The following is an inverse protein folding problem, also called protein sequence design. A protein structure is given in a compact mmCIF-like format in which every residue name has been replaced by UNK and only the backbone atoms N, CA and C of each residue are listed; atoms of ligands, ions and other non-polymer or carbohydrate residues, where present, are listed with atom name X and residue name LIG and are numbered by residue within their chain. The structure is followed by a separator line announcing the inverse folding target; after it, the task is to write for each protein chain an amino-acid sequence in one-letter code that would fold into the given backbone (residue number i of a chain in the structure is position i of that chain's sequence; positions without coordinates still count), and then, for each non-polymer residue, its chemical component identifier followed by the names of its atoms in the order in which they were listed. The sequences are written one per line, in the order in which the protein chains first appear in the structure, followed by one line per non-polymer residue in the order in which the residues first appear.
data_IF_187488804026
#
_entry.id   IF_187488804026
#
_cell.length_a   1.000
_cell.length_b   1.000
_cell.length_c   1.000
_cell.angle_alpha   90.00
_cell.angle_beta   90.00
_cell.angle_gamma   90.00
#
_symmetry.space_group_name_H-M   'P 1'
#
loop_
_entity.id
_entity.type
_entity.pdbx_description
1 polymer ?
#
# COMPACT_ATOMS: atom_id res chain seq x y z
N UNK A 1 -10.38 -1.19 -13.50
CA UNK A 1 -9.20 -1.65 -13.42
C UNK A 1 -9.51 -3.21 -13.20
N UNK A 2 -9.27 -4.24 -14.05
CA UNK A 2 -9.31 -5.47 -13.45
C UNK A 2 -7.66 -6.48 -13.19
N UNK A 3 -7.70 -7.23 -12.87
CA UNK A 3 -6.69 -8.10 -12.21
C UNK A 3 -5.80 -8.42 -13.53
N UNK A 4 -6.28 -8.98 -15.07
CA UNK A 4 -5.51 -9.05 -16.11
C UNK A 4 -5.38 -8.00 -17.18
N UNK A 5 -5.56 -6.65 -16.56
CA UNK A 5 -5.12 -5.46 -16.69
C UNK A 5 -3.64 -5.06 -15.82
N UNK A 6 -4.15 -5.21 -14.41
CA UNK A 6 -2.90 -4.93 -13.98
C UNK A 6 -2.02 -6.05 -13.68
N UNK A 7 -2.25 -6.91 -13.84
CA UNK A 7 -0.97 -7.95 -14.46
C UNK A 7 -0.01 -7.56 -15.44
N UNK A 8 -0.93 -7.49 -16.86
CA UNK A 8 -0.32 -6.46 -18.21
C UNK A 8 0.41 -5.43 -17.87
N UNK A 9 0.08 -4.30 -16.91
CA UNK A 9 0.56 -3.48 -16.93
C UNK A 9 1.79 -3.60 -16.05
N UNK A 10 1.74 -3.93 -14.55
CA UNK A 10 2.61 -4.81 -14.15
C UNK A 10 3.72 -5.93 -14.36
N UNK A 11 3.67 -6.33 -15.51
CA UNK A 11 4.59 -7.18 -16.41
C UNK A 11 5.85 -6.44 -17.50
N UNK A 12 5.45 -5.12 -17.20
CA UNK A 12 5.79 -4.02 -18.63
C UNK A 12 7.34 -3.28 -17.88
N UNK A 13 7.25 -3.63 -16.33
CA UNK A 13 8.28 -2.75 -15.09
C UNK A 13 8.98 -3.43 -14.59
N UNK A 14 10.23 -3.72 -15.06
CA UNK A 14 11.11 -3.99 -13.88
C UNK A 14 11.41 -3.26 -12.40
N UNK A 15 10.75 -1.99 -12.11
CA UNK A 15 10.89 -1.21 -11.17
C UNK A 15 10.23 -2.37 -9.91
N UNK A 16 10.06 -1.85 -8.81
CA UNK A 16 9.47 -2.40 -7.18
C UNK A 16 8.63 -2.03 -7.16
N UNK A 17 7.22 -3.35 -7.01
CA UNK A 17 5.87 -2.96 -6.58
C UNK A 17 5.40 -1.89 -6.05
N UNK A 18 6.23 -1.44 -5.34
CA UNK A 18 5.87 -0.39 -4.73
C UNK A 18 5.90 0.86 -5.55
N UNK A 19 6.76 0.99 -6.13
CA UNK A 19 7.30 2.32 -7.25
C UNK A 19 6.16 2.03 -8.62
N UNK A 20 5.29 1.19 -8.99
CA UNK A 20 5.11 0.75 -9.91
C UNK A 20 3.58 0.93 -9.63
N UNK A 21 2.98 1.14 -7.98
CA UNK A 21 1.75 0.92 -7.64
C UNK A 21 1.51 2.30 -7.61
N UNK A 22 2.45 3.17 -6.90
CA UNK A 22 2.28 4.42 -6.91
C UNK A 22 2.48 5.36 -8.00
N UNK A 23 3.14 5.39 -9.09
CA UNK A 23 2.63 4.99 -10.82
C UNK A 23 1.17 5.90 -11.36
N UNK A 24 0.81 7.08 -10.98
CA UNK A 24 -0.48 7.73 -11.46
C UNK A 24 -0.92 7.24 -13.02
N UNK A 25 -0.20 6.56 -13.63
CA UNK A 25 -0.33 6.39 -15.12
C UNK A 25 -0.33 5.07 -15.14
N UNK A 26 -0.19 4.13 -14.08
CA UNK A 26 -0.01 2.72 -13.84
C UNK A 26 -1.66 2.53 -13.23
N UNK A 27 -1.72 2.64 -12.00
CA UNK A 27 -2.94 2.81 -11.14
C UNK A 27 -2.75 3.92 -10.40
N UNK A 28 -3.87 4.86 -11.03
CA UNK A 28 -4.87 6.37 -10.36
C UNK A 28 -4.80 5.91 -8.89
N UNK A 29 -4.83 6.90 -7.80
CA UNK A 29 -5.47 7.14 -6.80
C UNK A 29 -4.88 5.90 -5.18
N UNK A 30 -3.46 5.32 -5.86
CA UNK A 30 -3.69 5.00 -4.70
C UNK A 30 -1.96 6.09 -4.43
N UNK A 31 -1.95 6.15 -2.80
CA UNK A 31 -1.18 7.37 -2.93
C UNK A 31 -0.18 6.73 -1.84
N UNK A 32 1.16 6.73 -0.76
CA UNK A 32 1.95 6.13 -0.18
C UNK A 32 1.58 5.15 0.93
N UNK A 33 0.65 6.32 2.03
CA UNK A 33 -0.53 5.15 2.57
C UNK A 33 -1.18 4.08 2.36
N UNK A 34 -1.77 3.88 1.50
CA UNK A 34 -2.81 2.78 1.13
C UNK A 34 -1.54 1.74 0.25
N UNK A 35 -0.19 2.77 -0.68
CA UNK A 35 0.31 1.47 -1.15
C UNK A 35 1.02 0.54 0.48
N UNK A 36 1.79 1.25 1.15
CA UNK A 36 2.23 0.89 2.39
C UNK A 36 1.48 -0.34 2.38
N UNK A 37 -0.07 -0.27 3.25
CA UNK A 37 -1.05 -0.59 3.88
C UNK A 37 -1.19 -1.98 3.08
N UNK A 38 -1.76 -1.76 1.99
CA UNK A 38 -2.25 -2.50 0.88
C UNK A 38 -0.94 -3.41 0.42
N UNK A 39 0.45 -3.61 0.75
CA UNK A 39 1.29 -4.33 0.19
C UNK A 39 1.32 -5.33 1.39
N UNK A 40 1.31 -4.28 2.95
CA UNK A 40 1.25 -5.23 4.00
C UNK A 40 0.38 -6.27 4.04
N UNK A 41 -1.46 -5.83 4.02
CA UNK A 41 -2.03 -6.98 3.97
C UNK A 41 -2.10 -8.05 2.53
N UNK A 42 -1.29 -7.53 1.44
CA UNK A 42 -1.74 -8.65 0.43
C UNK A 42 0.00 -9.81 1.23
N UNK A 43 0.27 -9.29 1.67
CA UNK A 43 1.80 -9.95 2.53
C UNK A 43 3.17 -10.06 1.03
N UNK A 44 3.49 -8.81 0.28
CA UNK A 44 4.12 -8.61 -0.23
C UNK A 44 5.25 -7.62 -0.31
N UNK A 45 6.13 -8.10 -0.52
CA UNK A 45 7.40 -7.74 -0.79
C UNK A 45 7.90 -6.52 -1.21
N UNK A 46 7.85 -5.02 -0.68
CA UNK A 46 7.66 -3.90 -1.43
C UNK A 46 8.89 -3.64 -2.72
N UNK A 47 9.72 -4.22 -2.04
CA UNK A 47 10.69 -4.49 -3.24
C UNK A 47 10.92 -5.33 -3.75
N UNK A 48 10.10 -6.51 -3.96
CA UNK A 48 9.42 -7.16 -5.00
C UNK A 48 9.23 -6.57 -6.48
N UNK A 49 10.40 -7.30 -7.47
CA UNK A 49 9.77 -6.09 -8.81
C UNK A 49 8.48 -6.70 -9.52
N UNK A 50 7.85 -5.57 -9.55
CA UNK A 50 6.14 -5.82 -10.10
C UNK A 50 6.03 -6.95 -11.21
N UNK A 51 7.79 -6.99 -12.37
CA UNK A 51 6.68 -8.09 -13.35
C UNK A 51 7.61 -9.61 -12.70
N UNK A 52 7.83 -9.30 -11.41
CA UNK A 52 7.79 -11.35 -11.22
C UNK A 52 6.93 -11.30 -9.92
N UNK A 53 5.72 -10.54 -9.80
CA UNK A 53 4.71 -11.19 -9.03
C UNK A 53 3.77 -12.25 -10.06
N UNK A 54 2.96 -12.95 -9.04
CA UNK A 54 2.48 -14.34 -9.72
C UNK A 54 0.72 -13.78 -10.16
N UNK A 55 0.51 -14.62 -10.74
CA UNK A 55 -1.35 -14.42 -11.08
C UNK A 55 -2.32 -14.10 -9.30
N UNK A 56 -1.58 -15.33 -8.68
CA UNK A 56 -2.29 -15.05 -7.25
C UNK A 56 -1.73 -13.84 -6.64
N UNK A 57 -0.73 -13.25 -6.65
CA UNK A 57 -0.05 -12.06 -5.87
C UNK A 57 -0.82 -11.20 -6.81
N UNK A 58 -0.58 -10.58 -7.65
CA UNK A 58 -1.18 -9.53 -8.26
C UNK A 58 -3.36 -9.20 -7.84
N UNK A 59 -3.72 -10.86 -7.73
CA UNK A 59 -5.26 -10.91 -7.40
C UNK A 59 -5.23 -10.52 -5.70
N UNK A 60 -4.11 -10.76 -4.99
CA UNK A 60 -4.53 -10.07 -3.80
C UNK A 60 -3.78 -9.45 -2.90
N UNK A 61 -3.20 -8.57 -4.34
CA UNK A 61 -2.81 -7.34 -4.60
C UNK A 61 -3.90 -5.93 -4.59
N UNK A 62 -4.69 -6.44 -5.68
CA UNK A 62 -5.50 -5.42 -6.29
C UNK A 62 -6.83 -5.84 -5.08
N UNK A 63 -7.49 -6.85 -4.75
CA UNK A 63 -8.30 -6.68 -3.22
C UNK A 63 -8.18 -6.23 -1.89
N UNK A 64 -6.78 -6.04 -1.95
CA UNK A 64 -5.91 -5.58 -0.47
C UNK A 64 -6.09 -4.59 -0.58
N UNK A 65 -5.95 -3.38 -1.98
CA UNK A 65 -5.77 -2.35 -2.21
C UNK A 65 -6.88 -1.67 -2.38
N UNK A 66 -7.93 -2.55 -2.75
CA UNK A 66 -9.41 -1.97 -2.90
C UNK A 66 -9.75 -1.81 -1.60
N UNK A 67 -9.32 -2.84 -0.79
CA UNK A 67 -10.16 -2.77 0.95
C UNK A 67 -9.73 -1.77 1.70
N UNK A 68 -8.30 -1.48 1.79
CA UNK A 68 -7.40 -0.93 2.22
C UNK A 68 -8.27 0.98 1.93
N UNK A 69 -8.27 1.12 0.36
CA UNK A 69 -8.53 2.49 -0.20
C UNK A 69 -10.49 2.55 0.05
N UNK A 70 -10.85 1.46 0.31
CA UNK A 70 -12.91 1.80 0.68
C UNK A 70 -12.63 2.30 1.96
N UNK A 71 -11.88 1.58 2.80
CA UNK A 71 -12.28 2.21 4.16
C UNK A 71 -11.19 3.65 4.41
N UNK A 72 -10.34 3.86 3.73
CA UNK A 72 -9.81 5.63 3.37
C UNK A 72 -11.26 6.19 3.08
N UNK A 73 -11.89 5.85 2.06
CA UNK A 73 -12.97 6.52 1.55
C UNK A 73 -14.26 6.71 2.83
N UNK A 74 -14.11 5.33 3.31
CA UNK A 74 -15.39 5.34 4.56
C UNK A 74 -14.97 6.13 5.33
N UNK A 75 -13.53 6.19 5.83
CA UNK A 75 -13.17 7.07 7.56
C UNK A 75 -13.31 9.03 6.33
N UNK A 76 -13.13 9.45 5.71
CA UNK A 76 -13.06 10.09 4.59
C UNK A 76 -11.04 10.94 4.56
N UNK A 77 -10.45 9.60 4.36
CA UNK A 77 -9.56 9.59 4.25
C UNK A 77 -8.66 9.80 5.45
N UNK A 78 -7.27 10.35 5.42
CA UNK A 78 -5.96 10.14 6.34
C UNK A 78 -5.74 11.70 6.27
N UNK A 79 -6.09 12.31 7.40
CA UNK A 79 -5.49 13.93 7.50
C UNK A 79 -4.27 14.42 8.28
N UNK A 80 -3.57 13.00 8.39
CA UNK A 80 -2.40 12.99 9.20
C UNK A 80 -1.40 14.33 8.53
N UNK A 81 -1.48 15.24 7.75
CA UNK A 81 -0.68 16.25 7.26
C UNK A 81 -1.83 17.22 6.72
N UNK A 82 -2.97 17.74 7.46
CA UNK A 82 -3.82 18.26 7.31
C UNK A 82 -4.40 18.28 6.21
N UNK A 83 -4.81 17.42 5.72
CA UNK A 83 -5.97 17.04 4.52
C UNK A 83 -7.16 16.98 5.22
N UNK A 84 -8.13 17.80 4.69
CA UNK A 84 -9.60 17.94 4.75
C UNK A 84 -10.45 17.62 3.49
N UNK A 85 -11.54 16.67 3.08
CA UNK A 85 -12.29 16.29 2.03
C UNK A 85 -12.98 17.78 1.16
N UNK A 86 -13.58 17.11 0.50
CA UNK A 86 -14.27 18.17 -0.31
C UNK A 86 -15.09 19.36 0.59
N UNK A 87 -15.60 18.51 1.51
CA UNK A 87 -16.52 19.69 2.47
C UNK A 87 -15.91 20.21 3.81
N UNK A 88 -14.71 20.05 4.07
CA UNK A 88 -13.96 20.71 4.76
C UNK A 88 -13.13 19.60 6.08
N UNK A 89 -14.19 18.48 5.76
CA UNK A 89 -13.81 17.64 6.79
C UNK A 89 -12.71 17.12 7.20
N UNK A 90 -12.47 16.84 8.43
CA UNK A 90 -11.22 15.54 9.07
C UNK A 90 -11.73 14.04 8.76
N UNK A 91 -10.92 13.67 7.92
CA UNK A 91 -11.01 12.03 7.80
C UNK A 91 -10.16 11.53 9.09
N UNK A 92 -10.54 10.34 8.99
CA UNK A 92 -10.08 9.23 10.26
C UNK A 92 -9.30 8.26 10.20
N UNK A 93 -8.71 7.80 9.00
CA UNK A 93 -8.26 7.02 8.35
C UNK A 93 -7.04 6.16 9.02
N UNK A 94 -6.20 7.83 9.64
CA UNK A 94 -4.97 7.56 10.28
C UNK A 94 -4.80 6.87 11.71
N UNK A 95 -6.43 6.88 11.98
CA UNK A 95 -6.89 5.34 13.32
C UNK A 95 -6.96 4.40 12.37
N UNK A 96 -6.43 3.98 11.58
CA UNK A 96 -6.90 2.92 10.93
C UNK A 96 -5.56 2.27 10.30
N UNK A 97 -4.48 2.88 10.17
CA UNK A 97 -3.17 2.58 9.53
C UNK A 97 -2.59 1.34 9.95
N UNK A 98 -2.06 0.53 9.20
CA UNK A 98 -2.03 -1.05 9.59
C UNK A 98 -0.33 -0.98 9.41
N UNK A 99 0.14 -0.15 8.75
CA UNK A 99 1.89 -0.29 8.90
C UNK A 99 2.44 1.46 8.67
N UNK A 100 1.69 2.10 8.06
CA UNK A 100 2.12 3.67 7.62
C UNK A 100 2.42 4.13 8.90
N UNK A 101 3.75 4.97 9.60
CA UNK A 101 3.85 5.78 10.50
C UNK A 101 4.10 4.94 11.98
N UNK A 102 4.04 3.75 11.64
CA UNK A 102 3.85 2.77 12.99
C UNK A 102 5.30 2.46 12.87
N UNK A 103 6.74 3.22 12.88
CA UNK A 103 7.77 2.18 13.44
C UNK A 103 8.19 1.86 14.63
N UNK A 104 8.89 0.89 14.67
CA UNK A 104 9.11 0.73 16.20
C UNK A 104 7.11 -0.18 17.18
N UNK A 105 6.56 -0.14 16.33
CA UNK A 105 5.43 -0.93 17.09
C UNK A 105 5.18 -2.35 16.79
N UNK A 106 4.64 -3.15 17.35
CA UNK A 106 4.58 -4.49 16.96
C UNK A 106 3.57 -4.44 15.83
N UNK A 107 3.62 -5.86 14.43
CA UNK A 107 2.90 -5.67 14.11
C UNK A 107 1.76 -6.58 14.17
N UNK A 108 0.64 -6.06 13.54
CA UNK A 108 -0.88 -6.76 14.42
C UNK A 108 -0.59 -8.11 13.58
N UNK A 109 -0.34 -8.69 12.98
CA UNK A 109 -0.26 -10.24 12.65
C UNK A 109 0.25 -11.41 13.12
N UNK A 110 2.07 -10.58 13.69
CA UNK A 110 2.80 -11.86 13.89
C UNK A 110 3.54 -10.82 15.39
N UNK A 111 3.39 -9.31 15.59
CA UNK A 111 3.69 -8.59 17.02
C UNK A 111 5.72 -8.31 16.53
N UNK A 112 6.07 -9.09 15.60
CA UNK A 112 7.37 -8.12 14.83
C UNK A 112 7.53 -6.70 14.64
N UNK A 113 8.13 -5.85 15.63
CA UNK A 113 8.56 -4.58 14.95
C UNK A 113 8.37 -4.35 13.82
N UNK A 114 7.88 -3.03 13.41
CA UNK A 114 7.77 -2.65 12.21
C UNK A 114 8.66 -1.78 11.84
N UNK A 115 9.40 -1.86 10.53
CA UNK A 115 10.27 -0.83 10.26
C UNK A 115 9.85 -0.26 9.01
N UNK A 116 10.98 1.24 9.13
CA UNK A 116 10.67 1.95 8.32
C UNK A 116 12.33 1.81 7.44
N UNK A 117 11.50 1.84 5.78
CA UNK A 117 12.96 1.62 4.81
C UNK A 117 12.36 2.68 3.83
N UNK A 118 13.36 2.50 2.68
CA UNK A 118 12.94 3.22 1.40
C UNK A 118 13.03 2.29 0.40
N UNK A 119 12.17 3.44 -0.58
CA UNK A 119 11.73 2.38 -1.59
C UNK A 119 10.98 3.40 -2.66
N UNK A 120 11.85 3.62 -4.03
CA UNK A 120 11.51 4.40 -5.12
C UNK A 120 11.57 6.10 -4.06
N UNK A 121 12.32 5.84 -3.47
CA UNK A 121 12.52 7.60 -2.82
C UNK A 121 11.30 7.71 -1.52
N UNK A 122 10.30 6.96 -1.28
CA UNK A 122 9.06 7.19 -0.57
C UNK A 122 9.72 6.57 1.11
N UNK A 123 9.58 6.68 1.87
CA UNK A 123 9.03 5.76 2.94
C UNK A 123 8.38 5.03 3.22
N UNK A 124 8.63 3.86 3.48
CA UNK A 124 7.51 2.63 3.48
C UNK A 124 7.70 1.58 4.81
N UNK A 125 6.85 1.30 5.25
CA UNK A 125 6.81 0.71 6.36
C UNK A 125 5.88 -0.80 6.36
N UNK A 126 7.05 -1.74 7.17
CA UNK A 126 7.53 -3.26 6.52
C UNK A 126 7.27 -4.00 7.99
N UNK A 127 6.51 -5.25 7.43
CA UNK A 127 7.06 -6.15 8.78
C UNK A 127 7.83 -7.32 8.04
N UNK A 128 9.05 -7.20 8.47
CA UNK A 128 10.03 -8.26 8.02
C UNK A 128 9.29 -9.74 7.83
N UNK A 129 8.76 -10.39 9.08
CA UNK A 129 8.28 -11.32 9.39
C UNK A 129 7.20 -11.58 8.16
N UNK A 130 6.18 -10.87 7.77
CA UNK A 130 4.97 -10.96 6.85
C UNK A 130 5.07 -10.65 5.49
N UNK A 131 6.02 -9.76 5.16
CA UNK A 131 6.25 -9.25 3.74
C UNK A 131 7.69 -9.74 3.15
N UNK A 132 9.11 -9.56 3.86
CA UNK A 132 10.16 -10.57 3.35
C UNK A 132 10.61 -11.82 4.20
#
# INVERSE_FOLDING_TARGET
MSEAELMRKLQKTGRSVKEAILDQSLLAGVGNIYANDGLWEARINPKQKANTLTIPQVKKLLSSLRRVMERGLATGGASDNSYVNAKGEMGSYQNEFLVYGRTGEPCNRCGTKLERIVVGGRGTWVCQKCQL
#
